data_IF_638560899588
#
_entry.id   IF_638560899588
#
_cell.length_a   1.000
_cell.length_b   1.000
_cell.length_c   1.000
_cell.angle_alpha   90.00
_cell.angle_beta   90.00
_cell.angle_gamma   90.00
#
_symmetry.space_group_name_H-M   'P 1'
#
loop_
_entity.id
_entity.type
_entity.pdbx_description
1 polymer ?
#
# COMPACT_ATOMS: atom_id res chain seq x y z
N UNK A 1 8.75 1.84 -14.07
CA UNK A 1 8.48 0.61 -13.81
C UNK A 1 7.29 0.03 -14.18
N UNK A 2 7.69 -1.08 -15.33
CA UNK A 2 6.31 -1.13 -15.62
C UNK A 2 5.21 -1.93 -14.68
N UNK A 3 3.91 -1.93 -14.69
CA UNK A 3 3.45 -2.91 -13.77
C UNK A 3 3.09 -4.22 -13.47
N UNK A 4 3.99 -4.94 -14.91
CA UNK A 4 4.02 -6.17 -14.81
C UNK A 4 5.43 -6.40 -13.90
N UNK A 5 6.19 -5.85 -13.91
CA UNK A 5 7.50 -5.61 -13.48
C UNK A 5 7.22 -5.53 -11.79
N UNK A 6 6.60 -4.85 -11.37
CA UNK A 6 6.36 -4.71 -10.30
C UNK A 6 5.62 -5.55 -9.29
N UNK A 7 4.67 -6.17 -9.98
CA UNK A 7 4.00 -7.45 -9.39
C UNK A 7 4.32 -8.36 -9.45
N UNK A 8 5.58 -8.63 -10.28
CA UNK A 8 6.69 -10.23 -10.28
C UNK A 8 7.53 -9.87 -8.90
N UNK A 9 7.68 -8.04 -8.60
CA UNK A 9 8.86 -8.44 -7.47
C UNK A 9 7.97 -8.44 -6.36
N UNK A 10 6.96 -8.07 -6.40
CA UNK A 10 5.96 -8.36 -5.33
C UNK A 10 5.94 -9.56 -4.49
N UNK A 11 5.24 -10.47 -6.11
CA UNK A 11 5.15 -12.01 -5.81
C UNK A 11 6.17 -12.30 -5.48
N UNK A 12 7.39 -12.42 -5.87
CA UNK A 12 8.39 -12.34 -5.39
C UNK A 12 8.88 -11.95 -3.78
N UNK A 13 8.76 -11.28 -3.51
CA UNK A 13 8.77 -10.56 -2.18
C UNK A 13 8.11 -11.45 -1.20
N UNK A 14 7.05 -11.74 -1.76
CA UNK A 14 5.54 -12.44 -0.46
C UNK A 14 5.94 -14.13 -0.96
N UNK A 15 7.06 -14.78 -1.86
CA UNK A 15 7.44 -15.99 -1.64
C UNK A 15 8.47 -16.29 -0.91
N UNK A 16 9.83 -15.12 -0.88
CA UNK A 16 10.81 -14.96 0.13
C UNK A 16 10.49 -15.12 1.75
N UNK A 17 8.74 -14.54 1.71
CA UNK A 17 8.65 -14.24 3.13
C UNK A 17 6.71 -14.78 3.38
N UNK A 18 7.35 -16.02 3.51
CA UNK A 18 5.53 -16.61 3.47
C UNK A 18 5.43 -16.58 5.17
N UNK A 19 4.11 -16.62 5.38
CA UNK A 19 3.89 -16.53 6.87
C UNK A 19 4.14 -17.35 7.54
N UNK A 20 4.10 -17.07 9.02
CA UNK A 20 4.78 -17.70 10.55
C UNK A 20 3.60 -18.99 10.62
N UNK A 21 3.68 -19.84 10.52
CA UNK A 21 3.09 -21.00 11.41
C UNK A 21 3.60 -21.13 12.89
N UNK A 22 2.75 -20.55 13.14
CA UNK A 22 3.16 -21.69 14.94
C UNK A 22 2.29 -22.71 15.48
N UNK A 23 2.23 -23.98 16.04
CA UNK A 23 1.68 -25.22 16.36
C UNK A 23 1.94 -24.58 17.78
N UNK A 24 0.29 -24.74 18.40
CA UNK A 24 0.03 -24.42 19.91
C UNK A 24 -0.06 -26.27 20.29
N UNK A 25 -0.33 -26.15 21.37
CA UNK A 25 -1.14 -27.70 22.09
C UNK A 25 -2.72 -27.68 21.75
N UNK A 26 -3.57 -26.56 21.14
CA UNK A 26 -5.18 -26.22 21.38
C UNK A 26 -4.98 -25.96 19.34
N UNK A 27 -4.11 -24.89 18.89
CA UNK A 27 -4.50 -24.04 17.76
C UNK A 27 -2.97 -23.99 16.60
N UNK A 28 -3.70 -23.39 15.55
CA UNK A 28 -2.58 -23.16 14.66
C UNK A 28 -2.61 -21.69 14.02
N UNK A 29 -1.56 -21.06 14.96
CA UNK A 29 -1.59 -19.63 14.97
C UNK A 29 -0.51 -19.34 13.20
N UNK A 30 -1.64 -18.72 12.09
CA UNK A 30 -1.02 -18.41 11.11
C UNK A 30 -0.36 -17.03 11.19
N UNK A 31 0.75 -15.71 11.13
CA UNK A 31 1.17 -15.19 11.22
C UNK A 31 1.31 -14.36 9.74
N UNK A 32 0.79 -13.52 9.73
CA UNK A 32 0.93 -13.11 7.90
C UNK A 32 1.80 -11.22 7.93
N UNK A 33 2.34 -10.96 9.12
CA UNK A 33 2.63 -9.66 8.80
C UNK A 33 4.35 -9.81 8.73
N UNK A 34 4.73 -10.80 8.44
CA UNK A 34 6.31 -11.14 7.64
C UNK A 34 6.05 -10.61 5.88
N UNK A 35 4.86 -11.70 5.71
CA UNK A 35 4.35 -11.66 3.98
C UNK A 35 3.60 -9.94 3.83
N UNK A 36 3.05 -9.63 4.97
CA UNK A 36 2.36 -8.41 4.64
C UNK A 36 3.15 -6.90 4.31
N UNK A 37 4.34 -7.17 5.41
CA UNK A 37 5.45 -5.97 5.17
C UNK A 37 6.34 -6.29 4.42
N UNK A 38 6.66 -7.50 3.57
CA UNK A 38 7.45 -7.59 2.61
C UNK A 38 6.45 -7.13 1.41
N UNK A 39 5.51 -6.97 1.17
CA UNK A 39 4.59 -6.99 -0.16
C UNK A 39 4.78 -5.21 -0.42
N UNK A 40 4.20 -5.04 1.13
CA UNK A 40 4.16 -3.09 1.20
C UNK A 40 5.42 -3.01 1.16
N UNK A 41 7.22 -3.47 1.57
CA UNK A 41 7.96 -2.67 1.58
C UNK A 41 8.52 -2.73 0.21
N UNK A 42 8.49 -3.49 -0.78
CA UNK A 42 8.54 -3.76 -2.16
C UNK A 42 7.34 -2.66 -2.65
N UNK A 43 6.26 -2.28 -2.66
CA UNK A 43 5.52 -1.23 -3.16
C UNK A 43 6.27 -0.32 -2.87
N UNK A 44 6.11 0.21 -2.08
CA UNK A 44 6.66 1.28 -1.45
C UNK A 44 8.05 1.66 -2.31
N UNK A 45 9.44 0.77 -2.11
CA UNK A 45 10.32 0.83 -2.71
C UNK A 45 10.62 1.11 -4.43
N UNK A 46 9.28 0.09 -5.10
CA UNK A 46 9.21 0.49 -6.48
C UNK A 46 8.76 2.18 -6.92
N UNK A 47 7.73 2.11 -5.98
CA UNK A 47 7.25 3.81 -5.92
C UNK A 47 8.01 4.78 -5.74
N UNK A 48 9.40 4.62 -5.58
CA UNK A 48 10.76 5.86 -5.80
C UNK A 48 9.96 6.88 -5.32
N UNK A 49 10.27 7.67 -4.31
CA UNK A 49 9.16 9.35 -4.09
C UNK A 49 7.93 9.67 -4.95
N UNK A 50 6.79 9.88 -3.91
CA UNK A 50 5.54 10.28 -4.54
C UNK A 50 5.65 11.35 -5.34
N UNK A 51 5.43 11.15 -6.99
CA UNK A 51 5.22 11.84 -7.54
C UNK A 51 4.10 13.02 -7.72
N UNK A 52 4.85 14.25 -8.19
CA UNK A 52 4.59 15.21 -7.78
C UNK A 52 2.65 15.15 -8.13
N UNK A 53 2.61 14.34 -9.09
CA UNK A 53 0.78 14.09 -9.57
C UNK A 53 0.40 13.24 -8.06
N UNK A 54 1.14 12.27 -7.82
CA UNK A 54 0.40 11.46 -6.55
C UNK A 54 0.53 12.65 -5.27
N UNK A 55 1.17 13.47 -4.82
CA UNK A 55 1.49 14.59 -3.99
C UNK A 55 0.51 15.31 -3.86
N UNK A 56 0.14 16.14 -4.91
CA UNK A 56 -1.21 16.75 -5.62
C UNK A 56 -2.39 15.99 -5.35
N UNK A 57 -2.70 14.74 -5.43
CA UNK A 57 -4.27 14.09 -5.35
C UNK A 57 -4.09 13.96 -3.35
N UNK A 58 -3.19 14.14 -2.89
CA UNK A 58 -3.13 13.94 -1.55
C UNK A 58 -3.46 15.21 -0.67
N UNK A 59 -2.87 16.22 -1.22
CA UNK A 59 -3.14 17.27 -0.95
C UNK A 59 -4.10 18.18 -2.04
N UNK A 60 -4.97 17.15 -2.71
CA UNK A 60 -6.89 17.66 -2.60
C UNK A 60 -7.28 17.23 -1.54
N UNK A 61 -7.11 16.29 -0.94
CA UNK A 61 -7.64 14.94 -0.02
C UNK A 61 -7.52 16.18 0.87
N UNK A 62 -6.50 16.61 1.58
CA UNK A 62 -6.71 17.59 2.46
C UNK A 62 -7.65 18.64 1.96
N UNK A 63 -7.73 19.40 0.86
CA UNK A 63 -8.05 20.74 0.88
C UNK A 63 -10.15 20.24 0.80
N UNK A 64 -10.06 19.00 0.22
CA UNK A 64 -11.52 18.29 -0.03
C UNK A 64 -12.68 18.17 1.57
N UNK A 65 -11.06 17.62 2.37
CA UNK A 65 -11.91 17.33 4.15
C UNK A 65 -12.03 18.50 4.68
N UNK A 66 -11.19 19.45 4.33
CA UNK A 66 -11.11 20.78 5.04
C UNK A 66 -12.40 21.52 4.38
N UNK A 67 -12.84 21.15 3.13
CA UNK A 67 -14.11 21.95 2.58
C UNK A 67 -15.24 21.49 2.90
N UNK A 68 -15.60 19.67 3.58
CA UNK A 68 -16.56 19.24 3.52
C UNK A 68 -16.62 19.20 5.08
N UNK A 69 -15.75 19.68 6.17
CA UNK A 69 -16.72 19.91 7.06
C UNK A 69 -16.51 18.50 8.15
N UNK A 70 -15.72 17.73 7.80
CA UNK A 70 -15.49 15.67 8.14
C UNK A 70 -15.11 16.13 9.99
N UNK A 71 -14.28 17.29 10.28
CA UNK A 71 -14.05 17.44 11.75
C UNK A 71 -12.74 16.87 11.76
N UNK A 72 -12.20 15.87 10.74
CA UNK A 72 -10.93 15.42 10.92
C UNK A 72 -10.47 15.16 9.70
N UNK A 73 -8.74 15.93 9.78
CA UNK A 73 -7.84 15.37 8.86
C UNK A 73 -7.80 13.81 8.29
N UNK A 74 -8.07 13.56 6.58
CA UNK A 74 -7.29 12.31 6.53
C UNK A 74 -6.61 11.80 7.00
N UNK A 75 -6.70 10.60 7.68
CA UNK A 75 -5.72 9.60 7.98
C UNK A 75 -4.70 9.05 7.37
N UNK A 76 -3.22 8.89 7.76
CA UNK A 76 -2.27 8.27 6.95
C UNK A 76 -2.12 7.50 5.83
N UNK A 77 -3.56 6.72 6.39
CA UNK A 77 -3.97 5.51 5.37
C UNK A 77 -4.96 5.93 4.49
N UNK A 78 -5.70 7.20 4.67
CA UNK A 78 -6.30 7.75 3.26
C UNK A 78 -5.35 8.34 2.03
N UNK A 79 -4.39 9.16 2.52
CA UNK A 79 -3.22 9.84 1.80
C UNK A 79 -2.94 8.36 1.16
N UNK A 80 -2.30 7.02 1.99
CA UNK A 80 -1.92 6.05 0.92
C UNK A 80 -3.22 5.44 0.10
N UNK A 81 -4.76 5.68 -0.05
CA UNK A 81 -5.07 4.87 -0.99
C UNK A 81 -5.07 6.13 -2.21
N UNK A 82 -5.09 7.36 -1.96
CA UNK A 82 -5.48 8.58 -3.15
C UNK A 82 -4.23 8.68 -3.75
N UNK A 83 -2.53 8.50 -3.09
CA UNK A 83 -1.49 8.32 -3.87
C UNK A 83 -1.69 7.23 -4.72
N UNK A 84 -1.97 6.00 -3.90
CA UNK A 84 -2.02 4.60 -4.93
C UNK A 84 -2.65 4.69 -5.90
N UNK A 85 -3.90 5.42 -5.80
CA UNK A 85 -5.19 4.86 -6.84
C UNK A 85 -4.30 6.29 -7.95
N UNK A 86 -3.88 7.86 -7.91
CA UNK A 86 -3.09 8.50 -8.84
C UNK A 86 -1.43 7.74 -9.26
N UNK A 87 -1.38 6.80 -8.92
CA UNK A 87 0.23 6.28 -9.45
C UNK A 87 -0.35 5.47 -10.66
N UNK A 88 0.84 4.54 -11.38
CA UNK A 88 0.19 3.95 -12.67
C UNK A 88 0.19 2.64 -11.72
N UNK A 89 -0.05 1.86 -11.06
CA UNK A 89 -0.76 0.78 -10.42
C UNK A 89 -2.38 1.22 -10.17
N UNK A 90 -2.82 2.45 -9.98
CA UNK A 90 -4.17 2.77 -9.64
C UNK A 90 -4.84 2.66 -11.30
N UNK A 91 -3.95 3.14 -12.42
CA UNK A 91 -4.83 3.15 -13.82
C UNK A 91 -4.96 1.13 -13.87
N UNK A 92 -4.51 0.68 -13.26
CA UNK A 92 -4.67 -0.96 -13.89
C UNK A 92 -6.09 -1.37 -13.14
N UNK A 93 -6.72 -0.77 -12.23
CA UNK A 93 -7.83 -1.14 -11.55
C UNK A 93 -8.83 -0.80 -11.89
N UNK A 94 -8.88 -0.42 -13.29
CA UNK A 94 -10.42 -0.85 -14.25
C UNK A 94 -10.62 -1.50 -15.47
#
# INVERSE_FOLDING_TARGET
MASKELIALVAEAIIDNPPIETMTDDEIIIDWSPTAKAAISTILAALQEPTEGMLKEAHKAENESAVHNYGSLPSATDYWDFMLNASPLGEQSE
#
